data_IF_215753365434
#
_entry.id   IF_215753365434
#
_cell.length_a   1.000
_cell.length_b   1.000
_cell.length_c   1.000
_cell.angle_alpha   90.00
_cell.angle_beta   90.00
_cell.angle_gamma   90.00
#
_symmetry.space_group_name_H-M   'P 1'
#
loop_
_entity.id
_entity.type
_entity.pdbx_description
1 polymer ?
#
# COMPACT_ATOMS: atom_id res chain seq x y z
N UNK A 1 -45.96 -9.78 2.61
CA UNK A 1 -44.68 -10.77 3.56
C UNK A 1 -43.56 -10.23 2.27
N UNK A 2 -42.66 -9.18 2.70
CA UNK A 2 -41.58 -8.82 2.09
C UNK A 2 -40.86 -9.96 2.15
N UNK A 3 -40.39 -10.15 0.83
CA UNK A 3 -39.11 -11.23 0.22
C UNK A 3 -38.24 -10.85 0.98
N UNK A 4 -37.43 -10.75 1.72
CA UNK A 4 -36.41 -10.61 2.60
C UNK A 4 -35.06 -10.59 1.17
N UNK A 5 -35.11 -9.83 0.02
CA UNK A 5 -33.98 -9.76 -0.28
C UNK A 5 -32.68 -9.64 0.84
N UNK A 6 -31.78 -10.57 0.35
CA UNK A 6 -30.84 -11.45 1.51
C UNK A 6 -29.82 -10.43 2.16
N UNK A 7 -28.80 -11.10 2.28
CA UNK A 7 -27.75 -9.69 2.92
C UNK A 7 -26.14 -9.93 1.93
N UNK A 8 -25.69 -8.73 2.14
CA UNK A 8 -24.24 -9.39 1.54
C UNK A 8 -23.41 -8.66 2.83
N UNK A 9 -21.78 -9.44 2.70
CA UNK A 9 -21.14 -9.46 3.66
C UNK A 9 -19.89 -7.56 2.93
N UNK A 10 -19.94 -6.88 3.24
CA UNK A 10 -18.89 -5.87 2.75
C UNK A 10 -17.42 -6.28 3.77
N UNK A 11 -16.66 -6.13 2.81
CA UNK A 11 -14.75 -6.00 3.60
C UNK A 11 -13.91 -4.95 2.99
N UNK A 12 -13.76 -4.04 3.72
CA UNK A 12 -12.78 -2.75 3.47
C UNK A 12 -11.38 -3.23 3.36
N UNK A 13 -11.26 -3.82 2.24
CA UNK A 13 -9.57 -3.55 1.84
C UNK A 13 -8.92 -2.68 1.70
N UNK A 14 -7.99 -2.24 2.82
CA UNK A 14 -7.50 -0.81 2.60
C UNK A 14 -5.82 -1.12 2.82
N UNK A 15 -4.88 -0.58 1.43
CA UNK A 15 -3.55 -0.97 1.45
C UNK A 15 -2.85 -0.84 3.03
N UNK A 16 -1.82 -1.24 2.81
CA UNK A 16 -1.20 -1.90 4.25
C UNK A 16 -1.89 -2.13 5.95
N UNK A 17 -3.13 -2.63 5.61
CA UNK A 17 -3.55 -2.86 7.05
C UNK A 17 -3.48 -4.41 6.91
N UNK A 18 -3.41 -4.86 8.09
CA UNK A 18 -3.12 -6.49 8.67
C UNK A 18 -4.62 -7.22 8.92
N UNK A 19 -5.75 -6.24 9.22
CA UNK A 19 -7.18 -6.36 9.20
C UNK A 19 -8.00 -5.40 8.92
N UNK A 20 -8.73 -6.70 8.32
CA UNK A 20 -9.90 -7.09 7.44
C UNK A 20 -11.31 -5.90 8.40
N UNK A 21 -12.13 -4.61 7.70
CA UNK A 21 -13.37 -3.92 8.42
C UNK A 21 -14.51 -4.87 7.59
N UNK A 22 -15.38 -5.35 8.83
CA UNK A 22 -16.74 -6.30 7.91
C UNK A 22 -17.55 -5.47 8.44
N UNK A 23 -18.77 -5.13 7.24
CA UNK A 23 -20.36 -4.88 7.82
C UNK A 23 -21.47 -5.79 6.69
N UNK A 24 -22.14 -6.03 7.39
CA UNK A 24 -23.27 -6.42 6.68
C UNK A 24 -24.69 -5.57 6.25
N UNK A 25 -24.64 -5.56 5.11
CA UNK A 25 -25.57 -4.62 4.69
C UNK A 25 -27.27 -5.73 3.97
N UNK A 26 -28.30 -4.77 3.64
CA UNK A 26 -29.09 -5.20 2.84
C UNK A 26 -28.56 -5.58 1.40
N UNK A 27 -29.31 -6.72 0.96
CA UNK A 27 -28.42 -7.00 -0.51
C UNK A 27 -28.75 -5.52 -1.89
N UNK A 28 -27.80 -5.35 -2.06
CA UNK A 28 -28.13 -3.96 -2.93
C UNK A 28 -28.51 -4.19 -4.20
N UNK A 29 -29.88 -3.78 -5.19
CA UNK A 29 -30.48 -3.76 -6.09
C UNK A 29 -29.41 -3.33 -7.49
N UNK A 30 -27.91 -3.19 -7.41
CA UNK A 30 -27.16 -2.26 -8.08
C UNK A 30 -25.75 -2.33 -7.64
N UNK A 31 -24.69 -2.62 -8.49
CA UNK A 31 -23.63 -1.89 -7.91
C UNK A 31 -23.23 -0.69 -7.62
N UNK A 32 -23.89 0.50 -8.09
CA UNK A 32 -23.72 1.68 -8.05
C UNK A 32 -24.23 1.70 -6.04
N UNK A 33 -25.60 1.57 -5.96
CA UNK A 33 -26.19 0.79 -4.70
C UNK A 33 -24.97 0.66 -3.56
N UNK A 34 -24.56 -0.94 -3.78
CA UNK A 34 -23.63 -1.02 -3.07
C UNK A 34 -22.16 -0.27 -2.36
N UNK A 35 -21.74 1.04 -3.87
CA UNK A 35 -21.03 1.92 -3.40
C UNK A 35 -21.51 2.82 -2.23
N UNK A 36 -22.58 3.12 -2.58
CA UNK A 36 -23.37 4.17 -1.73
C UNK A 36 -23.19 3.63 -0.63
N UNK A 37 -23.78 2.22 -0.09
CA UNK A 37 -23.73 1.54 1.16
C UNK A 37 -22.65 1.65 1.37
N UNK A 38 -21.73 0.97 0.72
CA UNK A 38 -20.46 0.99 1.86
C UNK A 38 -19.51 2.21 1.90
N UNK A 39 -19.72 3.61 1.30
CA UNK A 39 -19.33 4.44 1.73
C UNK A 39 -20.40 5.11 3.07
N UNK A 40 -21.44 4.78 3.54
CA UNK A 40 -21.93 5.08 4.58
C UNK A 40 -21.63 3.90 5.66
N UNK A 41 -21.35 3.23 5.46
CA UNK A 41 -21.06 2.02 6.84
C UNK A 41 -19.23 2.07 6.79
N UNK A 42 -18.62 2.66 5.92
CA UNK A 42 -17.02 2.83 6.03
C UNK A 42 -17.04 4.25 5.72
N UNK A 43 -17.04 5.19 7.33
CA UNK A 43 -16.80 6.83 7.18
C UNK A 43 -15.30 7.02 6.73
N UNK A 44 -14.26 5.92 6.91
CA UNK A 44 -12.91 6.55 6.23
C UNK A 44 -13.10 6.24 4.45
N UNK A 45 -13.94 6.09 3.72
CA UNK A 45 -14.04 6.30 2.65
C UNK A 45 -14.00 7.26 2.21
N UNK A 46 -14.94 8.33 2.36
CA UNK A 46 -15.54 9.54 1.99
C UNK A 46 -14.60 10.75 3.09
N UNK A 47 -13.56 10.47 3.42
CA UNK A 47 -12.93 11.64 3.56
C UNK A 47 -12.35 12.75 3.18
N UNK A 48 -13.22 13.43 3.19
CA UNK A 48 -13.05 15.27 3.22
C UNK A 48 -12.19 15.51 4.06
N UNK A 49 -10.80 16.22 4.08
CA UNK A 49 -9.74 16.75 4.88
C UNK A 49 -9.81 15.95 5.90
N UNK A 50 -8.60 15.75 5.98
CA UNK A 50 -7.75 15.42 7.61
C UNK A 50 -7.27 16.87 7.25
N UNK A 51 -7.47 17.18 9.00
CA UNK A 51 -6.77 18.82 9.47
C UNK A 51 -5.14 18.65 8.88
N UNK A 52 -4.64 18.22 8.31
CA UNK A 52 -3.19 18.09 8.31
C UNK A 52 -2.91 17.95 6.63
N UNK A 53 -3.60 18.10 5.95
CA UNK A 53 -3.29 18.42 4.34
C UNK A 53 -2.41 17.41 3.22
N UNK A 54 -2.59 16.64 3.82
CA UNK A 54 -0.89 15.09 3.71
C UNK A 54 -1.54 14.28 2.75
N UNK A 55 -2.69 14.14 2.09
CA UNK A 55 -3.40 12.98 1.46
C UNK A 55 -4.46 13.95 0.01
N UNK A 56 -3.46 14.52 -0.90
CA UNK A 56 -3.92 15.13 -2.24
C UNK A 56 -3.80 14.26 -3.25
N UNK A 57 -4.90 13.03 -3.19
CA UNK A 57 -4.87 12.22 -4.03
C UNK A 57 -6.49 11.80 -4.57
N UNK A 58 -7.07 12.26 -5.73
CA UNK A 58 -8.40 12.25 -6.15
C UNK A 58 -8.91 10.86 -6.17
N UNK A 59 -8.87 9.72 -5.24
CA UNK A 59 -9.18 8.32 -4.55
C UNK A 59 -10.09 8.48 -4.40
N UNK A 60 -11.22 9.36 -4.49
CA UNK A 60 -12.56 8.73 -4.94
C UNK A 60 -13.44 7.70 -6.00
N UNK A 61 -12.50 6.65 -6.37
CA UNK A 61 -12.60 5.73 -7.02
C UNK A 61 -12.93 4.42 -6.07
N UNK A 62 -13.97 4.08 -5.81
CA UNK A 62 -14.25 2.89 -4.97
C UNK A 62 -14.20 1.65 -6.23
N UNK A 63 -13.63 0.74 -5.90
CA UNK A 63 -13.50 -0.95 -7.06
C UNK A 63 -14.95 -1.63 -5.76
N UNK A 64 -15.19 -2.38 -6.34
CA UNK A 64 -15.55 -3.42 -6.08
C UNK A 64 -14.84 -5.00 -6.37
N UNK A 65 -15.01 -5.85 -5.45
CA UNK A 65 -13.77 -7.35 -6.32
C UNK A 65 -14.85 -8.31 -5.28
N UNK A 66 -14.99 -9.36 -6.08
CA UNK A 66 -15.67 -10.28 -5.09
C UNK A 66 -14.70 -11.53 -5.34
N UNK A 67 -14.72 -12.06 -3.73
CA UNK A 67 -14.06 -12.91 -3.43
C UNK A 67 -13.96 -14.45 -4.24
N UNK A 68 -13.00 -14.39 -4.75
CA UNK A 68 -12.63 -16.35 -5.05
C UNK A 68 -11.72 -17.08 -4.96
N UNK A 69 -12.38 -18.22 -4.60
CA UNK A 69 -11.11 -19.82 -3.97
C UNK A 69 -11.01 -19.84 -5.58
N UNK A 70 -9.57 -19.93 -5.23
CA UNK A 70 -8.51 -20.91 -6.46
C UNK A 70 -8.63 -22.22 -5.93
N UNK A 71 -7.97 -23.11 -6.86
CA UNK A 71 -7.78 -24.46 -6.37
C UNK A 71 -7.01 -25.70 -5.49
N UNK A 72 -6.45 -24.18 -5.09
CA UNK A 72 -5.11 -24.42 -4.09
C UNK A 72 -5.64 -24.06 -3.11
N UNK A 73 -7.02 -23.98 -2.76
CA UNK A 73 -7.65 -23.44 -1.54
C UNK A 73 -7.83 -21.76 -1.37
N UNK A 74 -6.40 -21.17 -1.76
CA UNK A 74 -6.33 -19.30 -1.45
C UNK A 74 -7.43 -18.77 -2.08
N UNK A 75 -7.64 -17.55 -1.21
CA UNK A 75 -8.60 -16.97 -1.35
C UNK A 75 -8.03 -15.68 -2.62
N UNK A 76 -8.38 -15.17 -3.72
CA UNK A 76 -8.43 -13.78 -4.17
C UNK A 76 -9.55 -13.13 -4.46
N UNK A 77 -9.23 -12.08 -4.92
CA UNK A 77 -9.80 -10.63 -5.17
C UNK A 77 -9.62 -10.42 -6.69
N UNK A 78 -11.28 -10.77 -7.51
CA UNK A 78 -11.46 -10.66 -9.21
C UNK A 78 -12.16 -9.19 -9.07
N UNK A 79 -11.69 -8.60 -9.73
CA UNK A 79 -12.25 -6.93 -9.88
C UNK A 79 -13.94 -7.06 -10.96
N UNK A 80 -15.17 -6.95 -10.66
CA UNK A 80 -16.21 -7.01 -10.06
C UNK A 80 -16.96 -5.89 -11.33
N UNK A 81 -17.57 -6.01 -12.57
CA UNK A 81 -17.58 -4.92 -13.52
C UNK A 81 -19.14 -4.39 -13.38
N UNK A 82 -19.31 -3.32 -13.06
CA UNK A 82 -20.91 -2.74 -12.76
C UNK A 82 -21.82 -3.55 -13.78
N UNK A 83 -21.81 -3.94 -14.92
CA UNK A 83 -22.53 -4.52 -16.00
C UNK A 83 -23.05 -6.42 -15.39
N UNK A 84 -21.87 -6.81 -14.57
CA UNK A 84 -21.75 -8.22 -14.13
C UNK A 84 -22.45 -8.51 -13.12
N UNK A 85 -22.83 -7.43 -12.06
CA UNK A 85 -23.29 -7.36 -10.95
C UNK A 85 -24.82 -8.39 -10.42
N UNK A 86 -25.69 -8.27 -11.30
CA UNK A 86 -26.58 -9.41 -11.32
C UNK A 86 -26.14 -10.80 -11.77
N UNK A 87 -25.42 -10.41 -12.44
CA UNK A 87 -24.77 -11.84 -12.86
C UNK A 87 -24.24 -12.63 -12.12
N UNK A 88 -22.89 -11.99 -11.38
CA UNK A 88 -22.44 -12.52 -10.22
C UNK A 88 -22.30 -12.52 -8.95
N UNK A 89 -22.60 -11.40 -8.16
CA UNK A 89 -23.31 -11.47 -7.13
C UNK A 89 -24.39 -12.37 -6.53
N UNK A 90 -24.34 -12.71 -5.50
CA UNK A 90 -25.61 -13.56 -5.08
C UNK A 90 -25.95 -13.04 -3.36
N UNK A 91 -27.49 -13.10 -3.10
CA UNK A 91 -27.33 -12.95 -1.84
C UNK A 91 -25.91 -13.82 -0.87
N UNK A 92 -25.84 -13.42 0.33
CA UNK A 92 -24.66 -13.79 1.13
C UNK A 92 -22.93 -13.85 1.07
N UNK A 93 -22.78 -13.58 -0.44
CA UNK A 93 -21.98 -13.49 -0.67
C UNK A 93 -20.89 -12.22 -0.42
N UNK A 94 -20.06 -12.17 -0.17
CA UNK A 94 -18.44 -11.48 0.22
C UNK A 94 -18.10 -10.67 -0.79
N UNK A 95 -18.10 -9.31 -0.59
CA UNK A 95 -17.42 -8.63 -1.04
C UNK A 95 -16.40 -7.46 -1.00
N UNK A 96 -15.47 -7.40 -1.52
CA UNK A 96 -14.57 -6.47 -1.12
C UNK A 96 -14.62 -5.19 -1.75
N UNK A 97 -14.42 -4.41 -1.02
CA UNK A 97 -13.92 -2.38 -0.76
C UNK A 97 -13.23 -2.04 -0.92
N UNK A 98 -12.42 -1.84 -2.18
CA UNK A 98 -11.16 -0.89 -2.51
C UNK A 98 -11.22 0.26 -2.70
N UNK A 99 -10.30 1.48 -2.05
CA UNK A 99 -10.57 2.34 -2.20
C UNK A 99 -9.12 3.16 -3.04
N UNK A 100 -9.31 3.67 -3.97
CA UNK A 100 -7.96 4.52 -4.68
C UNK A 100 -7.37 3.76 -5.61
N UNK A 101 -6.18 3.85 -5.91
CA UNK A 101 -5.54 2.96 -7.04
C UNK A 101 -5.06 1.30 -6.41
N UNK A 102 -5.63 0.76 -5.03
CA UNK A 102 -5.38 -0.16 -4.09
C UNK A 102 -6.19 -1.42 -5.63
N UNK A 103 -5.34 -1.60 -6.42
CA UNK A 103 -6.15 -2.54 -7.48
C UNK A 103 -5.20 -3.73 -7.69
N UNK A 104 -4.28 -4.09 -6.90
CA UNK A 104 -3.16 -5.00 -6.01
C UNK A 104 -4.15 -6.04 -5.39
N UNK A 105 -3.92 -7.57 -6.05
CA UNK A 105 -4.34 -8.59 -5.15
C UNK A 105 -4.00 -8.82 -3.47
N UNK A 106 -4.53 -8.23 -2.80
CA UNK A 106 -4.28 -8.37 -1.89
C UNK A 106 -4.39 -9.88 -1.07
N UNK A 107 -3.40 -10.43 -0.37
CA UNK A 107 -3.89 -12.16 -0.20
C UNK A 107 -4.75 -11.93 0.88
N UNK A 108 -5.84 -12.63 -0.04
CA UNK A 108 -7.25 -12.98 1.45
C UNK A 108 -7.58 -14.06 1.60
N UNK A 109 -7.25 -14.14 2.97
CA UNK A 109 -7.81 -15.57 3.43
C UNK A 109 -9.46 -15.10 3.86
N UNK A 110 -9.79 -16.09 2.62
CA UNK A 110 -11.53 -16.50 2.92
C UNK A 110 -11.89 -16.94 4.15
N UNK A 111 -12.65 -16.59 4.98
CA UNK A 111 -12.70 -17.00 6.32
C UNK A 111 -13.70 -18.65 5.91
N UNK A 112 -13.04 -19.36 6.72
CA UNK A 112 -13.57 -20.79 5.83
C UNK A 112 -14.88 -20.89 7.28
N UNK A 113 -16.15 -20.60 6.71
CA UNK A 113 -17.17 -20.58 7.71
C UNK A 113 -18.11 -19.31 6.94
N UNK A 114 -18.85 -20.16 6.12
CA UNK A 114 -19.93 -19.99 5.72
C UNK A 114 -20.46 -21.11 4.68
N UNK A 115 -20.57 -22.30 4.74
CA UNK A 115 -21.37 -23.30 4.00
C UNK A 115 -22.51 -23.69 4.92
N UNK A 116 -23.28 -23.14 4.69
CA UNK A 116 -24.77 -23.81 5.37
C UNK A 116 -24.95 -25.22 4.39
N UNK A 117 -25.07 -26.17 5.30
CA UNK A 117 -25.33 -27.02 4.34
C UNK A 117 -24.19 -28.11 3.76
N UNK A 118 -23.41 -28.85 3.85
CA UNK A 118 -22.86 -30.00 3.40
C UNK A 118 -22.62 -30.87 4.46
N UNK A 119 -23.04 -31.96 4.68
CA UNK A 119 -23.07 -33.02 5.75
C UNK A 119 -22.05 -34.32 4.88
N UNK A 120 -21.01 -35.20 5.32
CA UNK A 120 -20.66 -36.15 4.94
C UNK A 120 -19.10 -36.35 5.30
N UNK A 121 -18.57 -36.48 6.71
CA UNK A 121 -18.66 -37.78 7.39
C UNK A 121 -17.04 -38.66 7.13
N UNK A 122 -16.08 -38.88 7.65
CA UNK A 122 -15.08 -39.61 8.43
C UNK A 122 -14.13 -39.79 7.34
N UNK A 123 -12.67 -39.99 7.21
CA UNK A 123 -11.92 -40.57 8.38
C UNK A 123 -10.62 -40.11 8.52
N UNK A 124 -10.16 -39.68 9.17
CA UNK A 124 -8.78 -39.57 9.72
C UNK A 124 -7.66 -40.74 9.62
N UNK A 125 -6.35 -40.97 8.61
CA UNK A 125 -5.38 -42.05 8.68
C UNK A 125 -4.06 -41.19 9.10
N UNK A 126 -3.81 -41.90 10.19
CA UNK A 126 -2.79 -41.31 10.90
C UNK A 126 -1.42 -41.18 10.28
N UNK A 127 -0.36 -40.57 10.01
CA UNK A 127 0.59 -40.35 9.09
C UNK A 127 2.00 -41.07 9.85
N UNK A 128 2.42 -41.88 8.71
CA UNK A 128 3.32 -43.00 8.92
C UNK A 128 4.99 -42.33 9.47
N UNK A 129 6.00 -42.75 10.00
CA UNK A 129 7.53 -42.23 10.96
C UNK A 129 8.22 -42.23 10.09
N UNK A 130 9.31 -41.46 10.11
CA UNK A 130 10.44 -40.79 8.90
C UNK A 130 11.30 -41.62 9.18
N UNK A 131 11.69 -41.99 8.41
CA UNK A 131 13.12 -42.71 8.18
C UNK A 131 14.47 -42.11 8.27
N UNK A 132 15.20 -42.75 9.08
CA UNK A 132 16.62 -42.08 9.01
C UNK A 132 17.92 -42.14 8.38
N UNK A 133 18.48 -40.65 8.08
CA UNK A 133 19.91 -40.71 7.81
C UNK A 133 20.36 -41.05 6.58
N UNK A 134 20.59 -40.55 5.35
CA UNK A 134 21.73 -41.10 4.37
C UNK A 134 22.40 -39.37 4.08
N UNK A 135 23.52 -39.06 4.62
CA UNK A 135 24.24 -38.19 4.27
C UNK A 135 24.98 -37.95 2.37
N UNK A 136 23.91 -37.50 1.35
CA UNK A 136 24.25 -37.19 -0.06
C UNK A 136 24.86 -35.61 0.06
N UNK A 137 25.87 -35.03 0.15
CA UNK A 137 26.34 -33.56 -0.37
C UNK A 137 25.00 -33.21 -1.66
N UNK A 138 24.10 -32.55 -0.91
CA UNK A 138 23.52 -31.87 -1.84
C UNK A 138 24.13 -30.64 -2.23
N UNK A 139 24.02 -30.38 -3.74
CA UNK A 139 24.62 -29.07 -4.28
C UNK A 139 24.06 -27.73 -3.77
N UNK A 140 24.62 -26.88 -3.31
CA UNK A 140 24.80 -25.61 -2.65
C UNK A 140 22.98 -25.12 -2.79
N UNK A 141 22.17 -25.11 -2.14
CA UNK A 141 21.18 -23.84 -2.53
C UNK A 141 20.61 -22.84 -2.56
N UNK A 142 20.50 -22.46 -3.91
CA UNK A 142 20.06 -21.34 -4.41
C UNK A 142 19.39 -20.45 -3.28
N UNK A 143 19.25 -20.25 -2.16
CA UNK A 143 18.83 -19.49 -0.78
C UNK A 143 19.53 -18.43 -0.78
N UNK A 144 20.88 -17.76 -0.63
CA UNK A 144 21.43 -16.75 -0.66
C UNK A 144 21.31 -16.20 -2.09
N UNK A 145 20.65 -15.43 -2.39
CA UNK A 145 20.73 -14.51 -3.49
C UNK A 145 20.73 -13.48 -2.62
N UNK A 146 21.81 -12.51 -2.81
CA UNK A 146 21.90 -11.21 -2.09
C UNK A 146 20.84 -10.29 -3.22
N UNK A 147 19.76 -9.13 -2.25
CA UNK A 147 19.70 -8.66 -2.82
C UNK A 147 20.20 -7.04 -2.90
N UNK A 148 20.24 -6.36 -3.81
CA UNK A 148 20.74 -4.98 -3.45
C UNK A 148 19.77 -3.74 -4.21
N UNK A 149 20.34 -3.01 -3.25
CA UNK A 149 19.40 -1.62 -3.46
C UNK A 149 19.79 -0.86 -3.93
N UNK A 150 19.17 0.04 -5.31
CA UNK A 150 19.71 0.96 -5.63
C UNK A 150 19.49 2.48 -5.47
N UNK A 151 19.58 2.70 -4.41
CA UNK A 151 19.29 4.35 -3.95
C UNK A 151 19.86 5.39 -5.28
N UNK A 152 18.81 6.49 -5.28
CA UNK A 152 19.17 7.34 -5.69
C UNK A 152 18.49 8.73 -4.72
N UNK A 153 19.20 9.34 -4.33
CA UNK A 153 19.10 10.68 -3.66
C UNK A 153 18.14 11.67 -4.76
N UNK A 154 16.75 12.44 -4.02
CA UNK A 154 16.29 13.28 -4.83
C UNK A 154 15.84 14.59 -4.05
N UNK A 155 16.37 15.57 -4.38
CA UNK A 155 16.72 17.08 -3.65
C UNK A 155 15.70 18.07 -4.49
N UNK A 156 14.80 17.26 -5.85
CA UNK A 156 13.59 18.01 -6.41
C UNK A 156 13.90 17.70 -8.07
N UNK A 157 13.64 18.31 -8.77
CA UNK A 157 13.35 18.37 -10.25
C UNK A 157 14.63 17.05 -10.45
N UNK A 158 14.68 16.46 -11.25
CA UNK A 158 15.58 15.46 -11.89
C UNK A 158 16.79 16.21 -12.58
N UNK A 159 17.45 16.51 -11.99
CA UNK A 159 18.91 17.01 -12.94
C UNK A 159 19.70 14.92 -13.31
N UNK A 160 20.43 15.56 -14.43
CA UNK A 160 21.42 14.74 -14.88
C UNK A 160 22.64 13.57 -13.82
N UNK A 161 22.33 14.31 -12.48
CA UNK A 161 23.67 14.47 -11.76
C UNK A 161 23.13 13.92 -9.93
N UNK A 162 21.92 13.26 -10.10
CA UNK A 162 21.26 12.98 -8.50
C UNK A 162 22.52 12.12 -8.09
N UNK A 163 22.72 11.93 -7.24
CA UNK A 163 23.61 11.17 -6.07
C UNK A 163 22.92 9.76 -6.31
N UNK A 164 23.54 8.44 -6.27
CA UNK A 164 23.28 7.29 -6.07
C UNK A 164 24.19 6.28 -5.22
N UNK A 165 23.53 5.64 -4.88
CA UNK A 165 24.12 4.79 -3.93
C UNK A 165 23.70 3.04 -4.12
N UNK A 166 24.64 2.14 -4.18
CA UNK A 166 24.25 0.99 -3.69
C UNK A 166 24.75 -0.05 -2.68
N UNK A 167 23.67 -0.26 -1.99
CA UNK A 167 23.87 -0.92 -0.43
C UNK A 167 23.16 -2.78 -0.92
N UNK A 168 23.87 -3.35 0.00
CA UNK A 168 23.12 -4.70 0.30
C UNK A 168 21.34 -4.62 1.08
N UNK A 169 20.95 -5.21 0.88
CA UNK A 169 19.43 -4.95 1.38
C UNK A 169 19.29 -5.06 2.47
N UNK A 170 19.36 -4.57 3.65
CA UNK A 170 19.02 -4.47 5.22
C UNK A 170 17.73 -5.36 5.27
N UNK A 171 18.27 -6.17 7.01
CA UNK A 171 17.06 -7.05 7.01
C UNK A 171 15.51 -6.72 7.42
N UNK A 172 15.96 -5.04 7.90
CA UNK A 172 14.66 -4.03 8.66
C UNK A 172 14.70 -2.90 7.66
N UNK A 173 13.54 -2.11 7.82
CA UNK A 173 13.84 -0.90 7.25
C UNK A 173 14.31 0.01 7.84
N UNK A 174 14.23 -0.01 9.41
CA UNK A 174 15.32 1.03 10.04
C UNK A 174 16.47 1.03 9.93
N UNK A 175 17.17 0.32 9.35
CA UNK A 175 18.93 -0.35 9.11
C UNK A 175 18.82 0.11 7.31
N UNK A 176 18.00 -0.15 6.77
CA UNK A 176 17.66 0.95 5.28
C UNK A 176 17.53 2.09 5.06
N UNK A 177 16.59 2.68 6.29
CA UNK A 177 16.87 4.26 6.19
C UNK A 177 18.16 4.21 6.62
N UNK A 178 18.64 4.06 7.75
CA UNK A 178 20.50 4.24 8.51
C UNK A 178 21.19 4.35 7.61
N UNK A 179 21.49 3.23 6.50
CA UNK A 179 22.39 2.83 5.63
C UNK A 179 22.16 3.84 4.51
N UNK A 180 20.51 4.54 4.05
CA UNK A 180 20.27 5.28 3.49
C UNK A 180 20.86 6.57 3.44
N UNK A 181 21.09 7.20 4.99
CA UNK A 181 21.15 8.08 5.39
C UNK A 181 22.39 8.48 5.62
N UNK A 182 23.20 7.52 5.90
CA UNK A 182 24.84 7.22 6.04
C UNK A 182 25.93 7.41 4.55
N UNK A 183 24.82 6.88 3.55
CA UNK A 183 25.14 6.75 1.71
C UNK A 183 25.11 8.00 1.86
N UNK A 184 24.11 9.04 2.12
CA UNK A 184 23.72 10.26 1.18
C UNK A 184 24.18 11.07 2.55
N UNK A 185 25.03 11.17 3.64
CA UNK A 185 25.46 12.08 4.36
C UNK A 185 25.56 13.49 4.04
N UNK A 186 26.96 13.24 3.19
CA UNK A 186 27.28 14.22 2.54
C UNK A 186 26.40 15.28 1.15
N UNK A 187 25.51 15.04 1.23
CA UNK A 187 24.61 15.33 0.18
C UNK A 187 23.52 15.74 0.74
N UNK A 188 22.79 15.26 2.49
CA UNK A 188 22.24 16.39 3.11
C UNK A 188 22.70 17.83 2.94
N UNK A 189 21.59 18.56 3.53
CA UNK A 189 21.56 19.86 4.01
C UNK A 189 22.50 20.25 5.37
N UNK A 190 23.04 21.10 5.69
CA UNK A 190 23.87 21.11 7.06
C UNK A 190 22.73 20.70 7.91
N UNK A 191 21.47 21.22 7.53
CA UNK A 191 20.28 21.97 8.55
C UNK A 191 19.47 20.67 8.30
N UNK A 192 19.01 19.76 9.41
CA UNK A 192 17.93 18.66 10.09
C UNK A 192 17.30 17.97 9.10
N UNK A 193 17.99 17.21 8.01
CA UNK A 193 17.48 16.12 7.70
C UNK A 193 16.62 15.39 9.23
N UNK A 194 15.70 15.35 9.44
CA UNK A 194 15.23 14.91 10.71
C UNK A 194 14.89 13.37 10.40
N UNK A 195 13.97 12.83 9.47
CA UNK A 195 14.03 11.88 8.14
C UNK A 195 14.26 11.82 7.11
N UNK A 196 14.38 10.19 6.62
CA UNK A 196 14.42 10.25 4.89
C UNK A 196 13.17 9.01 4.77
N UNK A 197 12.81 8.96 3.55
CA UNK A 197 11.62 8.73 3.14
C UNK A 197 11.77 7.61 2.07
N UNK A 198 11.94 6.08 2.13
CA UNK A 198 12.34 5.41 0.74
C UNK A 198 11.04 5.07 -0.37
N UNK A 199 11.31 5.50 -1.13
CA UNK A 199 10.59 5.32 -2.30
C UNK A 199 10.79 4.10 -3.16
N UNK A 200 9.78 3.22 -3.78
CA UNK A 200 10.51 2.11 -4.71
C UNK A 200 9.66 2.84 -6.01
N UNK A 201 10.14 2.24 -6.99
CA UNK A 201 9.52 2.49 -7.97
C UNK A 201 7.82 1.16 -8.51
N UNK A 202 7.16 1.98 -8.74
CA UNK A 202 5.75 0.76 -8.56
C UNK A 202 5.15 1.09 -10.33
N UNK A 203 5.71 0.54 -11.33
CA UNK A 203 5.75 0.64 -12.51
C UNK A 203 5.90 2.02 -13.33
N UNK A 204 4.70 1.97 -14.18
CA UNK A 204 4.56 3.68 -15.12
C UNK A 204 3.51 3.92 -15.39
N UNK A 205 3.51 5.20 -14.86
CA UNK A 205 2.16 5.81 -15.87
C UNK A 205 2.28 6.03 -17.04
N UNK A 206 1.55 5.39 -17.61
CA UNK A 206 0.99 4.92 -19.36
C UNK A 206 0.31 6.37 -19.71
N UNK A 207 -0.36 7.61 -19.13
CA UNK A 207 -0.45 8.44 -19.18
C UNK A 207 0.95 9.40 -19.75
N UNK A 208 1.57 9.52 -18.73
CA UNK A 208 2.77 10.48 -18.66
C UNK A 208 4.00 9.79 -19.29
N UNK A 209 4.39 8.14 -19.36
CA UNK A 209 5.38 6.95 -19.59
C UNK A 209 6.51 7.86 -18.35
N UNK A 210 5.60 8.21 -17.02
CA UNK A 210 7.14 8.51 -16.31
C UNK A 210 7.11 7.18 -15.03
N UNK A 211 7.90 7.02 -14.14
CA UNK A 211 7.60 5.96 -13.20
C UNK A 211 6.93 6.38 -12.13
N UNK A 212 6.23 5.51 -11.55
CA UNK A 212 5.42 5.77 -10.35
C UNK A 212 6.30 5.47 -8.69
N UNK A 213 6.35 6.47 -8.65
CA UNK A 213 6.91 6.47 -6.88
C UNK A 213 6.34 6.49 -5.90
N UNK A 214 6.07 4.73 -5.03
CA UNK A 214 5.67 4.26 -3.83
C UNK A 214 5.95 4.65 -2.65
N UNK A 215 5.93 5.38 -1.54
CA UNK A 215 6.67 5.38 -0.16
C UNK A 215 6.46 4.03 0.48
N UNK A 216 7.42 3.70 0.78
CA UNK A 216 7.80 2.47 1.62
C UNK A 216 7.20 2.58 3.11
N UNK A 217 6.40 1.31 3.55
CA UNK A 217 6.07 1.75 5.33
C UNK A 217 7.05 0.69 5.42
N UNK A 218 7.45 0.65 6.99
CA UNK A 218 8.38 -0.56 7.69
C UNK A 218 7.99 -1.93 7.28
N UNK A 219 6.31 -2.03 7.41
CA UNK A 219 5.65 -3.11 7.32
C UNK A 219 5.73 -3.75 6.25
N UNK A 220 5.77 -3.36 4.77
CA UNK A 220 5.75 -3.06 3.35
C UNK A 220 7.52 -3.64 2.88
N UNK A 221 8.27 -3.40 3.62
CA UNK A 221 9.19 -3.72 3.35
C UNK A 221 10.42 -4.91 3.65
N UNK A 222 9.34 -5.99 4.14
CA UNK A 222 9.59 -7.37 4.53
C UNK A 222 9.31 -7.54 2.95
N UNK A 223 7.92 -7.42 2.69
CA UNK A 223 6.99 -7.54 1.60
C UNK A 223 8.35 -7.08 -0.05
N UNK A 224 8.62 -6.55 -0.02
CA UNK A 224 9.44 -5.93 -0.99
C UNK A 224 10.52 -6.78 -1.11
N UNK A 225 10.99 -7.47 -0.37
CA UNK A 225 12.51 -7.87 -0.37
C UNK A 225 12.30 -9.42 -0.83
N UNK A 226 10.94 -9.72 -0.31
CA UNK A 226 10.85 -10.69 -0.40
C UNK A 226 10.15 -11.47 -2.35
N UNK A 227 10.18 -10.26 -2.89
CA UNK A 227 10.39 -10.78 -4.45
C UNK A 227 11.53 -10.78 -4.97
N UNK A 228 11.29 -12.04 -6.24
CA UNK A 228 12.32 -12.59 -7.17
C UNK A 228 13.35 -11.53 -7.40
N UNK A 229 13.37 -10.43 -7.18
CA UNK A 229 14.44 -9.18 -7.95
C UNK A 229 15.74 -9.86 -7.15
N UNK A 230 17.13 -9.75 -7.92
CA UNK A 230 18.25 -9.54 -7.50
C UNK A 230 18.30 -7.98 -7.27
N UNK A 231 17.23 -6.93 -7.72
CA UNK A 231 17.84 -5.76 -7.74
C UNK A 231 16.67 -4.99 -7.51
N UNK A 232 16.45 -3.85 -6.20
CA UNK A 232 15.39 -3.24 -6.63
C UNK A 232 16.01 -1.79 -6.43
N UNK A 233 15.05 -1.21 -7.91
CA UNK A 233 15.24 0.52 -7.32
C UNK A 233 14.41 1.42 -6.53
N UNK A 234 15.46 1.79 -5.81
CA UNK A 234 14.78 3.05 -4.75
C UNK A 234 15.83 3.91 -4.79
N UNK A 235 13.92 5.15 -4.36
CA UNK A 235 14.49 6.49 -4.34
C UNK A 235 14.39 6.56 -2.56
N UNK A 236 15.18 8.22 -2.45
CA UNK A 236 15.64 8.19 -1.49
C UNK A 236 15.07 9.95 -0.72
N UNK A 237 14.02 10.63 -0.39
CA UNK A 237 13.87 11.44 -0.31
C UNK A 237 13.85 12.21 1.09
N UNK A 238 14.33 13.16 1.62
CA UNK A 238 15.04 13.77 2.83
C UNK A 238 13.70 14.57 3.45
N UNK A 239 13.42 14.44 4.66
CA UNK A 239 12.29 15.28 5.52
C UNK A 239 12.79 16.07 6.08
N UNK A 240 12.09 17.31 5.78
CA UNK A 240 13.15 18.61 6.30
C UNK A 240 11.94 19.22 7.80
N UNK A 241 12.03 19.34 8.87
CA UNK A 241 11.12 19.46 10.03
C UNK A 241 11.58 21.39 9.41
N UNK A 242 10.07 22.15 9.24
CA UNK A 242 10.14 23.43 8.53
C UNK A 242 9.95 24.74 10.02
N UNK A 243 9.84 23.66 11.23
CA UNK A 243 9.76 24.57 12.68
C UNK A 243 10.59 25.40 12.78
N UNK A 244 11.53 25.49 12.17
CA UNK A 244 12.30 27.11 12.71
C UNK A 244 11.81 28.54 12.42
N UNK A 245 10.70 28.98 13.16
CA UNK A 245 10.54 30.22 12.98
C UNK A 245 11.42 31.32 12.37
N UNK A 246 10.71 32.02 11.66
CA UNK A 246 10.62 33.58 11.35
C UNK A 246 9.99 34.38 12.16
N UNK A 247 10.32 34.42 13.38
CA UNK A 247 9.74 35.85 14.16
C UNK A 247 11.04 36.91 13.52
N UNK A 248 11.22 37.64 12.35
CA UNK A 248 11.34 38.74 11.87
C UNK A 248 10.20 39.75 11.97
N UNK A 249 10.65 40.31 12.70
CA UNK A 249 10.24 41.97 13.20
C UNK A 249 10.89 42.66 12.37
N UNK A 250 10.09 43.27 11.64
CA UNK A 250 11.04 44.62 10.76
C UNK A 250 9.73 45.73 11.01
N UNK A 251 9.83 46.43 12.21
CA UNK A 251 8.92 47.64 12.13
C UNK A 251 10.09 48.45 11.40
N UNK A 252 9.77 49.50 10.44
CA UNK A 252 10.55 50.23 9.81
C UNK A 252 9.42 51.70 10.12
N UNK A 253 9.59 52.20 10.92
CA UNK A 253 8.83 53.91 11.00
C UNK A 253 9.93 54.67 10.90
N UNK A 254 9.75 55.61 9.61
CA UNK A 254 10.04 56.99 9.08
C UNK A 254 9.40 57.77 8.45
N UNK A 255 8.19 58.51 8.71
CA UNK A 255 8.99 60.33 8.88
C UNK A 255 9.46 60.54 7.81
N UNK A 256 8.68 61.62 7.43
CA UNK A 256 9.18 62.68 6.78
C UNK A 256 10.55 62.72 6.10
N UNK A 257 9.83 63.18 4.31
CA UNK A 257 10.72 64.39 4.19
C UNK A 257 10.47 65.10 3.08
N UNK A 258 10.25 66.20 3.27
CA UNK A 258 10.03 67.61 2.13
C UNK A 258 10.97 68.08 0.91
N UNK A 259 10.17 68.89 0.05
CA UNK A 259 11.26 69.16 -1.26
C UNK A 259 11.67 68.15 -2.72
N UNK A 260 10.99 68.63 -3.40
CA UNK A 260 11.01 69.61 -4.22
C UNK A 260 11.92 70.28 -5.59
N UNK A 261 11.88 70.89 -6.67
CA UNK A 261 12.37 71.31 -7.96
C UNK A 261 12.73 69.42 -9.03
N UNK A 262 12.19 69.15 -9.81
CA UNK A 262 12.82 70.29 -10.72
C UNK A 262 10.90 70.01 -11.83
#
# INVERSE_FOLDING_TARGET
MENSKGRLLLTLCKEGSTSYQHTIIPFPESYTAAIEEAKQVFPGITGTFGALGLFRSNTNTITLKFGMKRANGSGTWATLRPQDWDRVVRPDDEIGVFVGQALFEMPYELQAGNKVNAAASLVAKPPPPPPATSRRSRPRSAKDREVLLYLVFNEGPRTKNQPKAVISAPSTYEECQSEALYAFAQHLPPAQATDIVLECQHGIDYSTAKPIWVVITPDAYGALLAFPTTKVDMRVSAVYNCNSGSSGSATRSSKEQESGRD
#
